data_IF_720267449183
#
_entry.id   IF_720267449183
#
_cell.length_a   1.000
_cell.length_b   1.000
_cell.length_c   1.000
_cell.angle_alpha   90.00
_cell.angle_beta   90.00
_cell.angle_gamma   90.00
#
_symmetry.space_group_name_H-M   'P 1'
#
loop_
_entity.id
_entity.type
_entity.pdbx_description
1 polymer ?
#
# COMPACT_ATOMS: atom_id res chain seq x y z
N UNK A 1 1.29 -4.22 1.75
CA UNK A 1 2.81 -4.64 2.26
C UNK A 1 2.83 -4.97 3.51
N UNK A 2 3.85 -5.26 4.66
CA UNK A 2 4.03 -4.65 5.41
C UNK A 2 5.77 -4.83 5.74
N UNK A 3 6.41 -4.73 6.82
CA UNK A 3 7.97 -4.76 7.15
C UNK A 3 9.11 -6.36 6.96
N UNK A 4 7.94 -6.97 6.97
CA UNK A 4 8.77 -8.40 6.30
C UNK A 4 8.09 -9.01 4.63
N UNK A 5 7.73 -8.20 3.95
CA UNK A 5 7.25 -8.28 2.65
C UNK A 5 5.68 -7.65 1.86
N UNK A 6 5.70 -8.59 0.57
CA UNK A 6 4.43 -8.09 0.48
C UNK A 6 3.67 -9.39 1.39
N UNK A 7 2.01 -8.79 1.14
CA UNK A 7 0.96 -9.94 2.26
C UNK A 7 -0.13 -9.85 1.16
N UNK A 8 -0.66 -8.69 0.26
CA UNK A 8 -1.72 -8.78 -0.46
C UNK A 8 -1.66 -7.97 -2.01
N UNK A 9 -1.83 -8.16 -2.56
CA UNK A 9 -1.94 -7.31 -3.88
C UNK A 9 -3.21 -8.24 -5.00
N UNK A 10 -3.89 -7.09 -5.59
CA UNK A 10 -5.21 -7.03 -6.25
C UNK A 10 -4.94 -5.63 -7.90
N UNK A 11 -5.34 -6.66 -9.08
CA UNK A 11 -4.94 -5.81 -10.14
C UNK A 11 -6.80 -5.57 -10.87
N UNK A 12 -7.26 -4.71 -10.75
CA UNK A 12 -8.15 -3.97 -11.41
C UNK A 12 -8.21 -3.66 -12.48
N UNK A 13 -8.85 -4.17 -13.87
CA UNK A 13 -9.30 -3.16 -15.24
C UNK A 13 -10.05 -1.88 -14.91
N UNK A 14 -10.44 -1.96 -13.87
CA UNK A 14 -11.99 -0.79 -13.34
C UNK A 14 -11.72 0.40 -12.52
N UNK A 15 -12.23 1.22 -12.61
CA UNK A 15 -12.66 2.42 -11.20
C UNK A 15 -12.98 1.83 -10.34
N UNK A 16 -12.18 1.96 -8.96
CA UNK A 16 -12.23 1.45 -7.75
C UNK A 16 -13.17 2.43 -6.98
N UNK A 17 -14.50 1.88 -6.46
CA UNK A 17 -15.21 2.55 -5.37
C UNK A 17 -15.60 1.96 -4.25
N UNK A 18 -15.82 2.44 -2.98
CA UNK A 18 -16.22 2.73 -1.69
C UNK A 18 -16.52 0.87 -1.52
N UNK A 19 -17.19 0.12 -1.99
CA UNK A 19 -17.38 -1.23 -2.16
C UNK A 19 -16.54 -1.94 -2.46
N UNK A 20 -15.42 -1.79 -3.66
CA UNK A 20 -14.21 -2.59 -4.03
C UNK A 20 -13.57 -2.22 -2.54
N UNK A 21 -13.12 -0.85 -2.08
CA UNK A 21 -12.06 -0.97 -1.12
C UNK A 21 -12.71 -1.44 0.10
N UNK A 22 -14.19 -1.90 0.72
CA UNK A 22 -14.40 -2.65 1.29
C UNK A 22 -14.26 -4.03 1.30
N UNK A 23 -14.38 -4.44 0.25
CA UNK A 23 -13.79 -5.81 0.03
C UNK A 23 -12.28 -5.91 0.35
N UNK A 24 -11.53 -5.39 -0.34
CA UNK A 24 -10.14 -5.31 -0.22
C UNK A 24 -9.74 -5.11 1.60
N UNK A 25 -10.58 -4.72 2.31
CA UNK A 25 -9.88 -4.36 3.92
C UNK A 25 -10.45 -5.80 4.08
N UNK A 26 -11.49 -6.75 3.78
CA UNK A 26 -11.73 -7.89 4.30
C UNK A 26 -10.77 -9.01 3.88
N UNK A 27 -10.43 -8.95 2.63
CA UNK A 27 -9.37 -9.51 1.92
C UNK A 27 -8.01 -9.29 2.64
N UNK A 28 -7.90 -8.25 3.32
CA UNK A 28 -6.40 -7.93 3.85
C UNK A 28 -6.74 -8.20 5.76
N UNK A 29 -7.77 -8.12 6.09
CA UNK A 29 -7.70 -8.66 7.44
C UNK A 29 -8.11 -10.32 7.34
N UNK A 30 -8.53 -10.72 6.35
CA UNK A 30 -8.31 -12.71 6.51
C UNK A 30 -6.77 -12.94 6.29
N UNK A 31 -6.53 -12.32 5.33
CA UNK A 31 -5.09 -12.41 5.32
C UNK A 31 -3.91 -12.48 6.51
N UNK A 32 -4.29 -11.07 6.82
CA UNK A 32 -3.59 -11.12 8.70
C UNK A 32 -4.32 -11.91 9.49
N UNK A 33 -5.42 -12.14 9.84
CA UNK A 33 -5.37 -13.76 10.68
C UNK A 33 -4.63 -15.14 10.34
N UNK A 34 -4.53 -15.35 8.97
CA UNK A 34 -4.00 -15.95 8.29
C UNK A 34 -2.70 -16.33 8.47
N UNK A 35 -2.23 -15.14 8.42
CA UNK A 35 -0.62 -14.69 9.05
C UNK A 35 -0.13 -14.71 10.01
N UNK A 36 -0.98 -14.72 11.10
CA UNK A 36 -0.84 -14.46 12.72
C UNK A 36 -0.84 -13.32 12.64
N UNK A 37 -0.94 -12.55 12.15
CA UNK A 37 -1.39 -11.16 12.53
C UNK A 37 -2.11 -10.93 12.91
N UNK A 38 -2.19 -10.76 14.48
CA UNK A 38 -3.35 -10.27 15.60
C UNK A 38 -3.73 -8.63 15.42
N UNK A 39 -2.86 -7.85 15.38
CA UNK A 39 -3.46 -6.46 15.55
C UNK A 39 -2.99 -5.76 15.03
N UNK A 40 -3.46 -5.29 13.13
CA UNK A 40 -2.98 -5.05 11.93
C UNK A 40 -3.06 -3.41 11.83
N UNK A 41 -2.33 -2.56 11.81
CA UNK A 41 -2.83 -1.05 11.76
C UNK A 41 -2.12 -0.87 10.10
N UNK A 42 -3.50 -0.65 9.24
CA UNK A 42 -2.90 -0.26 8.12
C UNK A 42 -3.01 1.44 7.96
N UNK A 43 -1.92 1.61 7.12
CA UNK A 43 -1.66 2.88 6.95
C UNK A 43 -2.12 3.54 5.47
N UNK A 44 -2.91 4.44 5.37
CA UNK A 44 -3.41 4.87 3.79
C UNK A 44 -3.34 6.06 4.01
N UNK A 45 -2.97 6.68 2.76
CA UNK A 45 -2.47 7.39 1.48
C UNK A 45 -3.96 8.35 1.73
N UNK A 46 -4.23 9.68 1.45
CA UNK A 46 -5.06 10.58 1.03
C UNK A 46 -6.43 10.61 0.29
N UNK A 47 -6.06 9.39 -0.17
CA UNK A 47 -7.09 8.95 -2.03
C UNK A 47 -8.39 8.97 -1.31
N UNK A 48 -9.63 9.64 -2.41
CA UNK A 48 -10.61 9.87 -2.21
C UNK A 48 -11.46 8.43 -1.62
N UNK A 49 -10.81 7.44 -2.68
CA UNK A 49 -11.67 6.01 -2.00
C UNK A 49 -11.30 5.72 -0.44
N UNK A 50 -10.89 6.21 0.54
CA UNK A 50 -10.24 5.83 1.59
C UNK A 50 -11.20 7.12 2.42
N UNK A 51 -12.31 7.54 1.79
CA UNK A 51 -13.15 8.58 2.20
C UNK A 51 -14.73 8.27 2.12
N UNK A 52 -14.99 6.90 1.55
CA UNK A 52 -16.24 6.81 1.51
C UNK A 52 -17.05 6.61 2.32
N UNK A 53 -18.31 6.76 2.30
CA UNK A 53 -19.59 6.81 3.44
C UNK A 53 -19.23 6.17 4.62
N UNK A 54 -19.14 4.27 3.80
CA UNK A 54 -19.67 3.38 5.10
C UNK A 54 -18.20 3.02 5.55
N UNK A 55 -17.07 3.65 5.66
CA UNK A 55 -15.66 3.23 6.33
C UNK A 55 -15.63 3.14 7.79
N UNK A 56 -16.12 3.78 8.09
CA UNK A 56 -16.11 3.65 9.95
C UNK A 56 -16.63 2.54 10.37
N UNK A 57 -18.10 2.16 9.76
CA UNK A 57 -18.92 1.24 9.89
C UNK A 57 -17.93 0.18 9.57
N UNK A 58 -17.17 -0.06 8.74
CA UNK A 58 -16.44 -1.02 8.20
C UNK A 58 -15.54 -1.19 9.01
N UNK A 59 -15.12 -0.47 9.45
CA UNK A 59 -13.17 -0.44 10.41
C UNK A 59 -14.16 -1.08 11.87
N UNK A 60 -15.17 -0.78 12.07
CA UNK A 60 -15.70 -1.10 13.75
C UNK A 60 -16.39 -2.82 13.27
N UNK A 61 -16.72 -2.73 12.32
CA UNK A 61 -17.05 -4.69 12.64
C UNK A 61 -16.00 -5.08 12.09
N UNK A 62 -15.07 -4.85 11.33
CA UNK A 62 -13.95 -6.09 11.24
C UNK A 62 -12.61 -5.78 12.27
N UNK A 63 -12.97 -4.76 13.06
CA UNK A 63 -12.39 -4.49 14.31
C UNK A 63 -10.82 -4.25 13.56
N UNK A 64 -10.97 -3.38 13.03
CA UNK A 64 -9.05 -2.81 12.09
C UNK A 64 -9.12 -1.24 12.90
N UNK A 65 -7.52 -1.09 12.84
CA UNK A 65 -7.07 0.32 12.93
C UNK A 65 -6.43 0.87 11.75
N UNK A 66 -6.73 2.22 11.36
CA UNK A 66 -6.58 2.62 10.11
C UNK A 66 -6.02 4.25 10.72
N UNK A 67 -4.90 4.65 9.75
CA UNK A 67 -3.59 6.01 10.27
C UNK A 67 -4.12 6.22 8.73
N UNK A 68 -4.37 7.45 8.62
CA UNK A 68 -4.42 8.34 7.70
C UNK A 68 -3.60 9.11 7.45
N UNK A 69 -2.31 9.10 6.34
CA UNK A 69 -1.72 10.17 6.30
C UNK A 69 -1.86 11.49 5.88
N UNK A 70 -0.94 12.62 6.34
CA UNK A 70 -1.22 14.10 5.96
C UNK A 70 -1.16 14.06 4.35
N UNK A 71 -2.16 15.15 4.24
CA UNK A 71 -2.00 15.67 2.55
C UNK A 71 -0.25 15.43 2.68
N UNK A 72 -0.60 15.76 0.56
CA UNK A 72 0.62 15.85 0.13
C UNK A 72 2.50 15.48 1.16
N UNK A 73 2.14 14.49 1.71
CA UNK A 73 3.56 13.38 2.42
C UNK A 73 3.68 12.39 1.96
N UNK A 74 4.19 11.94 0.87
CA UNK A 74 4.68 10.44 0.13
C UNK A 74 5.61 10.37 0.68
N UNK A 75 6.83 10.77 1.75
CA UNK A 75 7.53 10.22 2.05
C UNK A 75 7.13 9.65 3.55
N UNK A 76 6.20 10.07 3.81
CA UNK A 76 5.52 9.12 5.03
C UNK A 76 5.29 7.66 4.39
N UNK A 77 4.31 7.45 3.77
CA UNK A 77 3.70 6.09 2.61
C UNK A 77 4.74 5.13 2.25
N UNK A 78 5.34 4.10 2.90
CA UNK A 78 6.02 3.01 2.96
C UNK A 78 5.81 2.28 1.31
N UNK A 79 4.66 2.41 0.66
CA UNK A 79 4.35 1.41 -0.38
C UNK A 79 4.52 3.01 -1.40
N UNK A 80 5.06 3.99 -1.56
CA UNK A 80 5.95 4.85 -2.47
C UNK A 80 7.09 4.00 -3.25
N UNK A 81 7.98 3.51 -2.12
CA UNK A 81 8.84 3.07 -2.90
C UNK A 81 9.10 1.27 -3.35
N UNK A 82 7.96 0.81 -2.39
CA UNK A 82 7.51 -0.67 -3.27
C UNK A 82 7.09 0.19 -4.75
N UNK A 83 6.38 1.12 -5.00
CA UNK A 83 5.79 1.13 -6.49
C UNK A 83 7.21 1.89 -7.63
N UNK A 84 7.87 2.13 -6.67
CA UNK A 84 8.73 2.66 -7.78
C UNK A 84 10.06 1.85 -8.05
N UNK A 85 9.63 0.69 -7.09
CA UNK A 85 10.79 -0.75 -7.61
C UNK A 85 10.12 -1.48 -8.12
N UNK A 86 9.18 -1.59 -8.15
CA UNK A 86 7.84 -2.66 -8.81
C UNK A 86 7.78 -1.91 -10.51
N UNK A 87 7.71 -0.49 -10.15
CA UNK A 87 7.60 0.08 -11.82
C UNK A 87 8.88 -0.17 -12.92
N UNK A 88 10.06 0.28 -11.93
CA UNK A 88 11.22 0.11 -12.95
C UNK A 88 11.60 -1.74 -13.07
N UNK A 89 10.67 -2.32 -12.64
CA UNK A 89 10.67 -3.99 -12.68
C UNK A 89 9.96 -4.29 -14.42
N UNK A 90 9.00 -3.33 -14.23
CA UNK A 90 8.09 -3.49 -15.41
C UNK A 90 8.33 -2.76 -16.61
N UNK A 91 9.01 -1.69 -16.34
CA UNK A 91 9.77 -0.73 -17.51
C UNK A 91 11.01 -1.45 -18.13
N UNK A 92 11.93 -2.31 -17.28
CA UNK A 92 13.24 -3.30 -17.81
C UNK A 92 12.14 -4.24 -18.71
N UNK A 93 11.14 -5.20 -18.37
CA UNK A 93 11.01 -5.39 -19.12
C UNK A 93 10.05 -5.37 -20.63
N UNK A 94 10.22 -3.55 -21.17
CA UNK A 94 10.42 -3.11 -22.35
C UNK A 94 8.82 -4.09 -23.31
N UNK A 95 7.83 -3.70 -23.18
CA UNK A 95 6.21 -4.07 -23.45
C UNK A 95 6.68 -2.91 -24.46
N UNK A 96 6.06 -3.35 -25.77
CA UNK A 96 5.13 -3.02 -26.72
C UNK A 96 4.20 -3.25 -27.42
N UNK A 97 3.55 -4.18 -26.18
CA UNK A 97 1.95 -3.98 -26.45
C UNK A 97 1.06 -3.89 -25.37
N UNK A 98 -0.10 -3.63 -25.17
CA UNK A 98 -0.82 -3.77 -24.13
C UNK A 98 -1.30 -5.04 -23.10
N UNK A 99 -1.50 -6.14 -24.03
CA UNK A 99 -1.39 -7.19 -23.47
C UNK A 99 0.29 -8.09 -22.51
N UNK A 100 1.34 -7.34 -22.73
CA UNK A 100 2.83 -7.37 -22.76
C UNK A 100 2.48 -6.81 -21.55
N UNK A 101 2.37 -5.84 -21.68
CA UNK A 101 2.18 -4.43 -20.23
C UNK A 101 1.58 -5.15 -19.24
N UNK A 102 0.20 -5.32 -19.83
CA UNK A 102 -0.37 -6.54 -18.37
C UNK A 102 0.40 -7.23 -17.97
N UNK A 103 0.88 -8.65 -18.38
CA UNK A 103 1.50 -9.46 -18.21
C UNK A 103 2.40 -9.31 -17.25
N UNK A 104 3.24 -7.99 -17.41
CA UNK A 104 4.44 -7.88 -16.45
C UNK A 104 4.16 -7.39 -15.89
N UNK A 105 2.81 -6.31 -15.45
CA UNK A 105 2.49 -5.44 -14.04
C UNK A 105 2.35 -6.43 -13.20
N UNK A 106 1.61 -8.07 -13.71
CA UNK A 106 1.50 -8.83 -13.02
C UNK A 106 2.02 -9.88 -12.44
N UNK A 107 2.80 -10.32 -13.38
CA UNK A 107 3.91 -11.04 -13.04
C UNK A 107 5.52 -10.15 -12.16
N UNK A 108 5.93 -9.25 -12.47
CA UNK A 108 6.75 -8.06 -11.61
C UNK A 108 6.65 -7.87 -10.55
N UNK A 109 5.49 -8.13 -10.27
CA UNK A 109 4.43 -7.53 -8.81
C UNK A 109 5.45 -8.76 -7.49
N UNK A 110 5.34 -9.88 -7.95
CA UNK A 110 6.20 -10.92 -6.58
C UNK A 110 7.71 -10.56 -7.14
N UNK A 111 8.32 -9.82 -7.79
CA UNK A 111 9.75 -9.94 -7.66
C UNK A 111 10.00 -8.80 -6.75
N UNK A 112 9.31 -7.98 -5.85
CA UNK A 112 9.57 -6.73 -5.21
C UNK A 112 9.85 -8.15 -3.85
N UNK A 113 10.90 -8.46 -3.43
CA UNK A 113 11.28 -8.98 -2.18
C UNK A 113 10.98 -8.69 -1.34
N UNK A 114 11.12 -9.44 -0.20
CA UNK A 114 10.95 -9.38 1.43
C UNK A 114 12.14 -8.53 1.98
N UNK A 115 13.04 -8.13 1.84
CA UNK A 115 14.60 -8.10 2.00
C UNK A 115 14.43 -6.11 1.73
N UNK A 116 13.42 -5.90 0.42
CA UNK A 116 13.56 -4.49 0.33
C UNK A 116 12.25 -3.60 1.56
N UNK A 117 11.27 -4.35 1.69
CA UNK A 117 10.29 -3.71 2.60
C UNK A 117 10.62 -3.26 3.91
N UNK A 118 11.55 -3.98 4.76
CA UNK A 118 12.04 -3.03 5.58
C UNK A 118 13.08 -2.15 5.55
N UNK A 119 13.73 -1.75 4.55
CA UNK A 119 14.25 -0.43 4.17
C UNK A 119 13.06 0.27 3.83
N UNK A 120 12.26 0.15 3.04
CA UNK A 120 11.06 1.31 2.92
C UNK A 120 10.36 1.16 4.26
N UNK A 121 10.43 0.65 5.23
CA UNK A 121 9.94 1.26 6.09
C UNK A 121 10.53 2.22 7.53
N UNK A 122 12.13 1.69 6.52
CA UNK A 122 13.27 2.40 7.95
C UNK A 122 13.38 3.96 7.26
N UNK A 123 13.03 3.73 5.92
CA UNK A 123 13.51 5.21 4.90
C UNK A 123 12.19 6.15 5.77
N UNK A 124 10.63 5.66 5.94
CA UNK A 124 9.59 5.89 6.25
C UNK A 124 9.70 6.86 7.82
N UNK A 125 10.09 5.78 8.65
CA UNK A 125 10.77 6.28 9.93
C UNK A 125 11.12 7.45 10.49
N UNK A 126 12.45 7.78 9.21
CA UNK A 126 13.04 8.96 9.16
C UNK A 126 12.43 10.08 9.34
N UNK A 127 11.42 9.86 8.33
CA UNK A 127 11.18 11.38 8.24
C UNK A 127 9.62 11.57 9.04
N UNK A 128 8.98 10.28 10.02
CA UNK A 128 8.42 10.64 10.79
C UNK A 128 8.85 11.35 12.02
N UNK A 129 10.38 11.01 12.69
CA UNK A 129 10.73 12.00 13.51
C UNK A 129 10.58 13.71 13.16
N UNK A 130 11.44 13.80 12.41
CA UNK A 130 11.54 15.07 11.49
C UNK A 130 10.38 15.66 11.14
N UNK A 131 9.07 14.83 10.80
CA UNK A 131 7.90 15.51 10.75
C UNK A 131 7.41 16.05 11.86
N UNK A 132 7.28 15.03 13.55
CA UNK A 132 6.97 15.34 14.59
C UNK A 132 7.85 16.59 14.83
N UNK A 133 8.93 16.84 15.05
CA UNK A 133 10.21 18.09 15.13
C UNK A 133 9.41 19.30 13.88
N UNK A 134 8.31 18.92 13.16
CA UNK A 134 7.83 20.57 12.39
C UNK A 134 8.92 20.66 11.22
N UNK A 135 9.67 19.65 10.70
CA UNK A 135 10.73 20.13 9.72
C UNK A 135 9.70 19.91 8.51
N UNK A 136 10.12 21.03 7.50
CA UNK A 136 9.84 21.38 6.21
C UNK A 136 10.36 20.40 5.54
N UNK A 137 9.85 19.01 5.27
CA UNK A 137 10.31 17.92 4.24
C UNK A 137 10.36 18.38 2.47
N UNK A 138 11.20 18.94 2.03
CA UNK A 138 11.09 19.30 0.53
C UNK A 138 11.50 17.94 -0.59
N UNK A 139 10.80 17.29 -1.00
CA UNK A 139 10.86 15.88 -1.93
C UNK A 139 10.31 16.44 -3.63
#
# INVERSE_FOLDING_TARGET
MNKCGMLYHKIHDRVINGETFKTCLQELKAICNVNGIDTPVFILDNARIHHYSGLAETICHLGLELVSLPPYSPFLNPIENCFSVWKNFVVRGAATSEPELKNLIESRFNEVSSQSSDAFYMKMLRYVNRSAEGEIILE
#
